data_IF_037791359201
#
_entry.id   IF_037791359201
#
_cell.length_a   1.000
_cell.length_b   1.000
_cell.length_c   1.000
_cell.angle_alpha   90.00
_cell.angle_beta   90.00
_cell.angle_gamma   90.00
#
_symmetry.space_group_name_H-M   'P 1'
#
loop_
_entity.id
_entity.type
_entity.pdbx_description
1 polymer ?
#
# COMPACT_ATOMS: atom_id res chain seq x y z
N UNK A 1 -6.72 -28.53 25.99
CA UNK A 1 -7.33 -29.05 25.08
C UNK A 1 -7.01 -27.93 23.84
N UNK A 2 -5.60 -28.30 23.72
CA UNK A 2 -4.53 -27.81 22.14
C UNK A 2 -5.08 -28.87 21.29
N UNK A 3 -4.83 -28.33 20.32
CA UNK A 3 -5.32 -29.24 19.00
C UNK A 3 -6.37 -29.13 18.47
N UNK A 4 -6.50 -28.14 17.32
CA UNK A 4 -7.22 -28.37 15.77
C UNK A 4 -6.99 -26.87 14.99
N UNK A 5 -5.74 -26.41 14.94
CA UNK A 5 -5.43 -25.62 13.88
C UNK A 5 -3.87 -26.35 13.28
N UNK A 6 -3.83 -27.48 13.28
CA UNK A 6 -2.57 -27.75 11.99
C UNK A 6 -3.73 -28.60 11.04
N UNK A 7 -4.15 -27.25 9.47
CA UNK A 7 -4.66 -28.21 8.67
C UNK A 7 -3.94 -27.37 7.23
N UNK A 8 -3.46 -27.77 6.28
CA UNK A 8 -2.69 -27.91 5.54
C UNK A 8 -2.85 -26.69 4.60
N UNK A 9 -2.28 -25.96 3.81
CA UNK A 9 -2.46 -24.76 2.69
C UNK A 9 -2.98 -25.49 1.68
N UNK A 10 -4.49 -25.46 1.41
CA UNK A 10 -5.40 -25.28 0.64
C UNK A 10 -5.19 -24.05 -0.31
N UNK A 11 -4.44 -24.37 -1.57
CA UNK A 11 -4.31 -23.20 -2.38
C UNK A 11 -5.18 -23.09 -3.01
N UNK A 12 -6.14 -23.00 -3.20
CA UNK A 12 -7.58 -22.57 -4.25
C UNK A 12 -8.85 -21.80 -3.71
N UNK A 13 -8.37 -20.47 -4.07
CA UNK A 13 -9.02 -19.14 -4.19
C UNK A 13 -8.71 -17.94 -3.16
N UNK A 14 -7.19 -17.92 -3.00
CA UNK A 14 -6.93 -16.74 -2.71
C UNK A 14 -8.28 -15.72 -3.40
N UNK A 15 -8.73 -14.86 -2.29
CA UNK A 15 -9.11 -13.38 -2.72
C UNK A 15 -8.05 -12.40 -2.32
N UNK A 16 -7.39 -12.11 -3.89
CA UNK A 16 -6.06 -11.52 -3.62
C UNK A 16 -6.57 -10.08 -3.65
N UNK A 17 -6.37 -9.17 -2.46
CA UNK A 17 -6.52 -7.86 -2.43
C UNK A 17 -5.20 -7.47 -2.19
N UNK A 18 -5.25 -7.05 -3.89
CA UNK A 18 -3.63 -6.31 -4.17
C UNK A 18 -3.63 -4.82 -3.05
N UNK A 19 -3.17 -4.57 -2.45
CA UNK A 19 -2.66 -3.55 -2.03
C UNK A 19 -1.40 -2.94 -2.15
N UNK A 20 -2.12 -1.91 -3.60
CA UNK A 20 -0.59 -1.16 -4.38
C UNK A 20 0.25 -0.30 -3.19
N UNK A 21 1.34 -0.44 -2.36
CA UNK A 21 1.92 0.00 -1.85
C UNK A 21 3.20 0.75 -2.67
N UNK A 22 2.91 2.77 -2.69
CA UNK A 22 4.13 2.90 -3.49
C UNK A 22 5.06 3.53 -2.47
N UNK A 23 6.22 2.49 -2.66
CA UNK A 23 7.33 2.80 -1.91
C UNK A 23 8.16 3.50 -3.10
N UNK A 24 8.24 4.59 -2.34
CA UNK A 24 9.48 5.61 -2.47
C UNK A 24 11.04 5.18 -1.92
N UNK A 25 11.65 4.58 -2.46
CA UNK A 25 13.06 3.65 -1.72
C UNK A 25 13.70 4.70 -1.32
N UNK A 26 13.50 4.78 0.17
CA UNK A 26 15.02 4.11 1.03
C UNK A 26 14.32 4.18 2.52
N UNK A 27 14.45 2.73 2.94
CA UNK A 27 14.68 2.51 4.66
C UNK A 27 12.73 2.26 4.65
N UNK A 28 12.74 1.01 4.64
CA UNK A 28 11.75 0.05 5.75
C UNK A 28 12.96 0.79 7.56
N UNK A 29 12.56 2.04 7.56
CA UNK A 29 13.11 2.08 8.50
C UNK A 29 12.37 2.32 9.85
N UNK A 30 12.20 1.16 10.50
CA UNK A 30 12.12 0.98 12.10
C UNK A 30 10.61 1.29 12.29
N UNK A 31 10.07 0.17 11.88
CA UNK A 31 8.78 -0.31 12.27
C UNK A 31 9.08 -1.81 13.21
N UNK A 32 8.44 -2.02 14.11
CA UNK A 32 8.53 -3.00 14.98
C UNK A 32 7.94 -4.35 14.51
N UNK A 33 8.12 -4.78 13.25
CA UNK A 33 7.41 -5.39 12.57
C UNK A 33 6.16 -5.16 11.63
N UNK A 34 5.58 -4.06 12.00
CA UNK A 34 4.57 -3.62 11.79
C UNK A 34 4.64 -2.29 10.74
N UNK A 35 4.25 -2.55 9.29
CA UNK A 35 4.45 -1.21 8.50
C UNK A 35 3.16 -0.03 8.64
N UNK A 36 3.00 1.03 9.24
CA UNK A 36 2.07 1.70 9.12
C UNK A 36 1.47 2.74 7.93
N UNK A 37 0.48 2.33 6.96
CA UNK A 37 0.35 2.87 5.83
C UNK A 37 -1.15 3.59 5.65
N UNK A 38 -0.93 4.85 5.48
CA UNK A 38 -1.54 6.05 5.24
C UNK A 38 -2.57 5.92 4.00
N UNK A 39 -3.91 5.72 4.10
CA UNK A 39 -4.99 5.43 2.73
C UNK A 39 -5.26 7.03 2.41
N UNK A 40 -3.85 7.96 1.49
CA UNK A 40 -4.45 8.86 0.97
C UNK A 40 -5.64 8.83 0.15
N UNK A 41 -5.96 7.24 -0.49
CA UNK A 41 -6.97 7.55 -1.46
C UNK A 41 -7.72 6.30 -1.03
N UNK A 42 -8.88 5.91 -1.41
CA UNK A 42 -9.52 5.21 -1.56
C UNK A 42 -10.08 4.06 -2.61
N UNK A 43 -9.49 4.79 -3.71
CA UNK A 43 -9.73 4.65 -5.24
C UNK A 43 -8.58 5.71 -5.88
N UNK A 44 -8.21 4.98 -7.21
CA UNK A 44 -8.10 6.43 -8.33
C UNK A 44 -8.77 7.08 -8.70
N UNK A 45 -8.71 8.91 -8.81
CA UNK A 45 -9.65 9.43 -9.60
C UNK A 45 -9.77 9.25 -11.20
N UNK A 46 -8.23 9.12 -11.43
CA UNK A 46 -7.53 8.72 -12.81
C UNK A 46 -6.26 8.07 -12.70
N UNK A 47 -5.54 7.49 -14.09
CA UNK A 47 -4.64 7.14 -13.89
C UNK A 47 -4.13 7.56 -15.40
N UNK A 48 -2.48 7.33 -14.94
CA UNK A 48 -2.39 7.69 -16.50
C UNK A 48 -2.12 6.82 -17.18
N UNK A 49 -1.69 6.56 -18.91
CA UNK A 49 -1.67 5.46 -19.82
C UNK A 49 -0.01 4.87 -19.79
N UNK A 50 0.68 5.41 -19.50
CA UNK A 50 1.95 5.47 -18.95
C UNK A 50 2.28 4.34 -18.38
N UNK A 51 2.59 3.18 -18.85
CA UNK A 51 2.90 1.92 -17.70
C UNK A 51 4.31 1.79 -16.81
N UNK A 52 4.23 1.65 -15.62
CA UNK A 52 5.32 1.21 -15.48
C UNK A 52 5.36 -0.35 -14.96
N UNK A 53 6.61 -1.16 -14.72
CA UNK A 53 6.77 -2.34 -14.29
C UNK A 53 6.81 -2.67 -12.68
N UNK A 54 6.20 -2.46 -11.51
CA UNK A 54 6.25 -2.62 -10.54
C UNK A 54 6.26 -3.64 -9.77
N UNK A 55 7.58 -3.74 -8.91
CA UNK A 55 7.58 -5.25 -8.19
C UNK A 55 6.52 -5.61 -6.88
N UNK A 56 6.04 -6.90 -7.06
CA UNK A 56 4.96 -7.12 -6.38
C UNK A 56 5.57 -7.74 -4.93
N UNK A 57 5.08 -7.31 -3.85
CA UNK A 57 5.66 -7.13 -2.55
C UNK A 57 4.64 -8.67 -2.02
N UNK A 58 4.51 -9.28 -1.37
CA UNK A 58 3.87 -10.13 -0.75
C UNK A 58 4.10 -9.92 1.19
N UNK A 59 2.76 -9.33 1.27
CA UNK A 59 3.48 -8.41 3.04
C UNK A 59 2.25 -9.21 3.96
N UNK A 60 2.32 -10.47 5.06
CA UNK A 60 1.67 -10.78 5.69
C UNK A 60 0.15 -9.64 6.32
N UNK A 61 -0.93 -9.80 6.53
CA UNK A 61 -1.66 -8.88 6.61
C UNK A 61 -1.71 -8.41 8.41
N UNK A 62 -0.94 -9.18 9.32
CA UNK A 62 -0.52 -8.80 10.43
C UNK A 62 0.71 -8.03 10.60
N UNK A 63 1.25 -7.98 9.53
CA UNK A 63 2.43 -6.60 9.16
C UNK A 63 1.74 -5.50 8.46
N UNK A 64 0.69 -5.44 8.43
CA UNK A 64 -0.14 -4.13 7.71
C UNK A 64 -0.49 -3.59 8.75
N UNK A 65 -0.11 -1.98 9.27
CA UNK A 65 -1.57 -1.29 10.06
C UNK A 65 -2.17 -0.59 9.06
N UNK A 66 -3.44 -0.45 8.59
CA UNK A 66 -3.39 0.36 7.79
C UNK A 66 -4.70 1.63 8.18
N UNK A 67 -4.22 2.85 8.16
CA UNK A 67 -4.73 3.65 8.44
C UNK A 67 -5.80 4.53 7.33
N UNK A 68 -7.09 5.09 7.78
CA UNK A 68 -7.81 5.77 6.65
C UNK A 68 -8.69 6.87 7.37
N UNK A 69 -8.88 7.60 6.01
CA UNK A 69 -9.51 8.91 6.70
C UNK A 69 -8.42 9.89 8.04
N UNK A 70 -7.74 9.78 7.46
CA UNK A 70 -6.34 10.15 8.36
C UNK A 70 -5.84 11.82 7.79
N UNK A 71 -5.91 13.11 8.43
CA UNK A 71 -5.75 14.14 8.33
C UNK A 71 -3.82 13.83 7.86
N UNK A 72 -3.37 14.80 6.82
CA UNK A 72 -1.58 14.61 6.91
C UNK A 72 -1.29 16.10 7.50
N UNK A 73 -0.50 15.81 8.49
CA UNK A 73 -0.25 17.16 9.18
C UNK A 73 1.02 17.92 8.40
N UNK A 74 2.36 16.72 7.72
CA UNK A 74 2.97 17.31 7.05
C UNK A 74 3.80 15.74 6.32
N UNK A 75 4.70 16.46 5.84
CA UNK A 75 5.47 15.23 4.70
C UNK A 75 7.07 15.39 4.68
N UNK A 76 7.30 14.43 5.19
CA UNK A 76 8.71 14.23 4.84
C UNK A 76 9.60 14.64 3.59
N UNK A 77 10.77 16.04 3.75
CA UNK A 77 11.35 15.80 3.03
C UNK A 77 12.16 14.88 2.37
N UNK A 78 12.67 13.81 3.48
CA UNK A 78 13.70 12.97 2.74
C UNK A 78 13.30 11.67 3.12
N UNK A 79 12.05 11.40 3.45
CA UNK A 79 12.00 10.20 3.63
C UNK A 79 10.60 9.58 3.16
N UNK A 80 10.29 8.28 2.43
CA UNK A 80 8.38 8.35 2.17
C UNK A 80 7.63 8.03 3.37
N UNK A 81 7.44 9.30 4.03
CA UNK A 81 6.88 9.29 5.17
C UNK A 81 5.92 10.64 5.29
N UNK A 82 4.40 10.44 5.87
CA UNK A 82 3.64 11.30 6.08
C UNK A 82 3.24 11.32 7.70
N UNK A 83 3.25 12.28 8.40
CA UNK A 83 2.68 12.39 9.54
C UNK A 83 1.28 12.45 9.60
N UNK A 84 0.46 11.46 10.31
CA UNK A 84 -0.96 11.48 10.29
C UNK A 84 -1.22 11.67 11.41
N UNK A 85 -2.30 13.01 11.96
CA UNK A 85 -3.20 13.38 12.97
C UNK A 85 -4.16 12.81 13.09
N UNK A 86 -4.39 12.36 14.70
CA UNK A 86 -5.88 11.96 14.52
C UNK A 86 -6.14 12.43 15.59
N UNK A 87 -7.36 12.67 16.53
CA UNK A 87 -7.96 13.24 17.08
C UNK A 87 -7.44 12.91 18.58
N UNK A 88 -6.34 11.48 18.81
CA UNK A 88 -5.89 11.29 20.01
C UNK A 88 -4.36 10.91 19.95
N UNK A 89 -3.76 11.25 18.69
CA UNK A 89 -2.39 11.03 18.46
C UNK A 89 -1.68 11.57 17.10
N UNK A 90 -0.64 11.68 16.76
CA UNK A 90 0.04 11.60 15.85
C UNK A 90 0.73 10.48 15.33
N UNK A 91 1.03 9.85 14.25
CA UNK A 91 1.53 8.92 13.81
C UNK A 91 2.39 9.00 12.69
N UNK A 92 3.41 8.40 12.42
CA UNK A 92 3.93 8.76 11.32
C UNK A 92 3.71 6.91 9.83
N UNK A 93 3.60 7.66 8.75
CA UNK A 93 2.94 6.60 7.94
C UNK A 93 3.75 6.53 6.68
N UNK A 94 3.19 5.54 5.95
CA UNK A 94 3.86 5.25 4.82
C UNK A 94 2.41 5.70 3.76
N UNK A 95 2.46 6.88 2.82
CA UNK A 95 1.35 7.08 1.93
C UNK A 95 1.28 5.72 1.27
N UNK A 96 -0.04 5.52 1.15
CA UNK A 96 -0.81 4.69 0.15
C UNK A 96 -1.90 4.85 -0.53
N UNK A 97 -2.35 4.36 -1.83
CA UNK A 97 -3.93 3.90 -2.50
C UNK A 97 -4.42 2.98 -2.84
N UNK A 98 -5.54 2.95 -2.38
CA UNK A 98 -6.09 1.37 -2.58
C UNK A 98 -6.40 1.38 -4.26
N UNK A 99 -6.25 0.18 -4.91
CA UNK A 99 -6.63 0.18 -5.79
C UNK A 99 -7.34 -1.10 -6.02
N UNK A 100 -8.44 -1.09 -6.78
CA UNK A 100 -9.25 -2.24 -6.53
C UNK A 100 -8.72 -2.64 -7.98
N UNK A 101 -8.26 -4.33 -8.51
CA UNK A 101 -8.02 -4.95 -9.48
C UNK A 101 -9.31 -5.45 -10.23
N UNK A 102 -9.88 -5.13 -11.49
CA UNK A 102 -10.58 -5.31 -12.21
C UNK A 102 -10.75 -7.25 -12.16
N UNK A 103 -9.75 -7.68 -12.23
CA UNK A 103 -9.45 -9.17 -12.16
C UNK A 103 -8.10 -9.37 -11.20
N UNK A 104 -8.13 -10.93 -10.68
CA UNK A 104 -7.43 -11.36 -9.51
C UNK A 104 -6.16 -11.22 -10.38
N UNK A 105 -5.08 -11.04 -9.57
CA UNK A 105 -3.71 -11.65 -10.42
C UNK A 105 -3.10 -12.68 -9.70
N UNK A 106 -2.77 -13.57 -10.38
CA UNK A 106 -1.83 -14.61 -9.65
C UNK A 106 0.08 -14.08 -9.56
N UNK A 107 0.02 -14.81 -8.33
CA UNK A 107 1.42 -14.25 -8.04
C UNK A 107 2.33 -15.63 -7.96
N UNK A 108 3.13 -16.10 -9.32
CA UNK A 108 3.57 -17.38 -9.61
C UNK A 108 5.02 -16.92 -8.23
N UNK A 109 5.60 -16.26 -8.55
CA UNK A 109 6.78 -15.59 -7.57
C UNK A 109 7.19 -14.57 -6.43
N UNK A 110 8.27 -14.41 -5.80
CA UNK A 110 8.19 -13.00 -4.99
C UNK A 110 9.08 -12.25 -6.37
N UNK A 111 9.93 -12.34 -6.76
CA UNK A 111 9.95 -11.50 -7.82
C UNK A 111 9.29 -11.03 -9.24
N UNK A 112 8.08 -10.81 -8.84
CA UNK A 112 7.53 -10.70 -9.95
C UNK A 112 7.04 -9.34 -10.39
N UNK A 113 7.06 -9.01 -11.46
CA UNK A 113 6.60 -7.61 -11.37
C UNK A 113 5.04 -7.55 -12.01
N UNK A 114 4.50 -6.11 -11.71
CA UNK A 114 3.32 -6.14 -12.28
C UNK A 114 3.16 -5.00 -12.89
N UNK A 115 2.76 -5.08 -15.04
CA UNK A 115 2.62 -3.67 -15.50
C UNK A 115 1.53 -2.39 -14.97
N UNK A 116 2.06 -1.60 -14.12
CA UNK A 116 1.15 -0.76 -13.41
C UNK A 116 0.55 0.86 -14.23
N UNK A 117 -0.15 1.65 -14.20
CA UNK A 117 -0.39 3.02 -14.50
C UNK A 117 0.94 3.47 -13.92
N UNK A 118 1.80 4.42 -14.15
CA UNK A 118 3.22 5.04 -13.76
C UNK A 118 2.79 6.01 -12.96
N UNK A 119 1.09 6.82 -12.83
CA UNK A 119 1.04 7.80 -12.26
C UNK A 119 -0.67 7.16 -11.78
N UNK A 120 -1.03 7.94 -10.13
CA UNK A 120 -2.00 7.60 -10.08
C UNK A 120 -2.67 9.01 -9.34
N UNK A 121 -3.87 9.78 -9.89
CA UNK A 121 -4.40 11.13 -9.29
C UNK A 121 -5.34 10.22 -8.20
N UNK A 122 -5.39 11.20 -6.78
CA UNK A 122 -6.37 10.55 -6.30
C UNK A 122 -6.78 12.16 -5.76
N UNK A 123 -7.47 11.97 -4.87
CA UNK A 123 -8.50 13.21 -4.20
C UNK A 123 -8.05 12.83 -2.55
N UNK A 124 -7.49 13.52 -1.83
CA UNK A 124 -7.21 13.68 -0.33
C UNK A 124 -7.60 15.00 -0.26
N UNK A 125 -8.40 14.72 1.15
CA UNK A 125 -8.56 16.44 1.56
C UNK A 125 -9.18 17.37 0.92
N UNK A 126 -10.25 16.88 -0.65
CA UNK A 126 -10.64 17.85 -1.76
C UNK A 126 -9.62 18.42 -2.27
N UNK A 127 -8.37 18.04 -2.05
CA UNK A 127 -7.51 18.22 -2.79
C UNK A 127 -6.70 17.21 -3.80
N UNK A 128 -6.30 17.59 -5.36
CA UNK A 128 -6.11 16.54 -6.20
C UNK A 128 -4.43 16.61 -5.88
N UNK A 129 -3.95 15.01 -5.87
CA UNK A 129 -2.62 14.61 -5.99
C UNK A 129 -2.64 13.53 -6.85
N UNK A 130 -0.98 13.75 -7.53
CA UNK A 130 -0.61 12.91 -8.26
C UNK A 130 0.55 11.92 -7.24
N UNK A 131 0.39 10.40 -7.41
CA UNK A 131 1.37 9.89 -7.09
C UNK A 131 1.92 9.14 -7.57
N UNK A 132 3.36 9.56 -7.97
CA UNK A 132 4.40 8.71 -8.97
C UNK A 132 4.10 6.97 -8.66
N UNK A 133 3.98 5.79 -9.72
CA UNK A 133 4.52 4.71 -9.27
C UNK A 133 5.35 4.02 -10.02
N UNK A 134 6.53 3.46 -9.38
CA UNK A 134 7.43 2.58 -9.88
C UNK A 134 8.71 3.65 -9.83
N UNK A 135 8.32 4.94 -9.98
CA UNK A 135 10.04 5.95 -9.64
C UNK A 135 10.35 5.46 -8.12
N UNK A 136 12.14 5.55 -8.55
CA UNK A 136 13.00 5.07 -7.59
C UNK A 136 13.24 6.33 -7.08
#
# INVERSE_FOLDING_TARGET
LADLFTSEFDMTIAKVVLLLVAFVSSTAAQYDGVIPVALVGDRPLSVTQTVSHVPMLLVPRNELALYSRVHISSVSDTQPLVTCQTNRYSLDAVPAVRVVLRQPVVVDSPDSYLPFPSEINVVHEGLRMSVPVGAL
#
